data_IF_344940434582
#
_entry.id   IF_344940434582
#
_cell.length_a   1.000
_cell.length_b   1.000
_cell.length_c   1.000
_cell.angle_alpha   90.00
_cell.angle_beta   90.00
_cell.angle_gamma   90.00
#
_symmetry.space_group_name_H-M   'P 1'
#
loop_
_entity.id
_entity.type
_entity.pdbx_description
1 polymer ?
#
# COMPACT_ATOMS: atom_id res chain seq x y z
N UNK A 1 14.09 19.92 42.46
CA UNK A 1 14.52 19.74 40.84
C UNK A 1 16.09 18.08 41.11
N UNK A 2 16.31 18.04 41.70
CA UNK A 2 17.39 17.09 42.09
C UNK A 2 16.67 15.76 42.83
N UNK A 3 15.55 16.40 43.10
CA UNK A 3 14.90 14.79 43.79
C UNK A 3 14.14 13.77 42.52
N UNK A 4 13.92 14.76 41.61
CA UNK A 4 13.05 14.10 40.66
C UNK A 4 13.45 13.24 39.42
N UNK A 5 14.77 13.52 39.34
CA UNK A 5 15.89 12.40 38.52
C UNK A 5 16.09 11.08 39.62
N UNK A 6 16.37 11.50 40.75
CA UNK A 6 16.31 10.15 42.31
C UNK A 6 15.17 9.29 41.31
N UNK A 7 13.72 9.70 41.39
CA UNK A 7 12.82 9.00 41.60
C UNK A 7 12.99 7.88 40.26
N UNK A 8 13.47 8.22 38.98
CA UNK A 8 13.51 7.81 37.52
C UNK A 8 14.31 6.74 38.32
N UNK A 9 15.15 6.98 38.66
CA UNK A 9 16.19 5.71 38.25
C UNK A 9 16.19 5.05 39.55
N UNK A 10 15.43 4.70 40.03
CA UNK A 10 14.98 3.76 41.62
C UNK A 10 14.67 2.38 41.19
N UNK A 11 15.63 1.52 41.73
CA UNK A 11 15.48 0.24 41.46
C UNK A 11 14.42 -0.59 41.71
N UNK A 12 13.79 -1.27 41.13
CA UNK A 12 11.94 -1.76 41.83
C UNK A 12 12.58 -2.30 42.92
N UNK A 13 11.37 -2.21 43.88
CA UNK A 13 11.61 -2.77 45.07
C UNK A 13 11.32 -4.66 44.83
N UNK A 14 10.25 -4.12 44.07
CA UNK A 14 8.94 -5.78 43.61
C UNK A 14 9.53 -5.76 42.44
N UNK A 15 8.30 -7.49 42.22
CA UNK A 15 8.48 -7.37 40.49
C UNK A 15 7.24 -6.76 40.27
N UNK A 16 5.69 -6.11 41.06
CA UNK A 16 5.25 -5.35 40.45
C UNK A 16 5.18 -4.34 40.17
N UNK A 17 6.72 -3.48 40.72
CA UNK A 17 6.96 -1.98 40.49
C UNK A 17 7.54 -1.75 39.07
N UNK A 18 7.65 -0.62 38.78
CA UNK A 18 8.01 -0.53 37.34
C UNK A 18 8.77 0.90 37.48
N UNK A 19 10.03 1.50 37.39
CA UNK A 19 10.51 2.75 37.54
C UNK A 19 9.98 3.55 36.45
N UNK A 20 9.87 5.04 36.28
CA UNK A 20 9.36 5.56 35.13
C UNK A 20 10.13 5.55 34.31
N UNK A 21 11.29 5.67 33.83
CA UNK A 21 12.22 4.93 33.06
C UNK A 21 12.10 3.92 32.39
N UNK A 22 11.95 3.05 32.62
CA UNK A 22 11.87 1.67 32.49
C UNK A 22 9.79 1.88 31.55
N UNK A 23 9.29 2.39 32.46
CA UNK A 23 8.12 2.44 31.92
C UNK A 23 8.01 2.87 29.95
N UNK A 24 8.94 4.54 30.33
CA UNK A 24 9.20 5.34 29.27
C UNK A 24 9.70 4.56 27.73
N UNK A 25 11.22 4.19 28.59
CA UNK A 25 11.74 2.94 27.45
C UNK A 25 11.04 2.19 26.85
N UNK A 26 10.17 1.17 27.29
CA UNK A 26 8.75 0.34 26.66
C UNK A 26 7.97 0.84 26.12
N UNK A 27 7.10 2.46 26.46
CA UNK A 27 6.39 3.29 25.65
C UNK A 27 7.05 3.28 24.27
N UNK A 28 8.31 4.31 24.15
CA UNK A 28 9.30 4.55 23.04
C UNK A 28 9.62 3.58 21.98
N UNK A 29 10.09 2.58 22.70
CA UNK A 29 10.31 1.22 21.99
C UNK A 29 9.33 0.74 20.98
N UNK A 30 7.39 0.60 21.72
CA UNK A 30 6.57 0.90 21.02
C UNK A 30 6.47 1.14 19.97
N UNK A 31 6.60 2.93 20.24
CA UNK A 31 6.43 3.59 19.07
C UNK A 31 7.54 3.45 18.12
N UNK A 32 8.18 3.35 18.56
CA UNK A 32 9.64 3.33 17.23
C UNK A 32 9.46 1.74 16.50
N UNK A 33 9.02 0.44 17.03
CA UNK A 33 8.90 -0.72 16.46
C UNK A 33 7.43 -0.44 15.47
N UNK A 34 6.35 0.20 15.96
CA UNK A 34 4.91 0.23 15.58
C UNK A 34 5.21 1.37 13.80
N UNK A 35 5.93 2.20 14.24
CA UNK A 35 6.71 3.25 13.34
C UNK A 35 7.53 2.90 12.35
N UNK A 36 8.30 1.84 12.20
CA UNK A 36 9.21 1.37 11.46
C UNK A 36 8.03 -0.19 10.48
N UNK A 37 7.16 -0.36 10.96
CA UNK A 37 6.11 -1.38 10.14
C UNK A 37 4.80 -0.39 9.44
N UNK A 38 4.56 1.03 10.65
CA UNK A 38 3.87 2.12 9.70
C UNK A 38 4.67 2.49 8.62
N UNK A 39 5.72 2.87 8.57
CA UNK A 39 6.67 4.04 7.13
C UNK A 39 6.32 2.52 6.00
N UNK A 40 6.53 1.61 6.50
CA UNK A 40 6.02 0.51 5.38
C UNK A 40 5.11 0.38 4.76
N UNK A 41 3.76 0.34 5.21
CA UNK A 41 2.58 1.06 4.95
C UNK A 41 2.18 1.92 4.20
N UNK A 42 2.61 3.30 5.03
CA UNK A 42 2.83 4.66 4.36
C UNK A 42 3.05 4.66 2.86
N UNK A 43 4.76 4.01 2.44
CA UNK A 43 5.29 3.98 1.93
C UNK A 43 4.57 3.21 0.58
N UNK A 44 4.30 2.24 0.91
CA UNK A 44 3.24 1.13 -0.30
C UNK A 44 1.90 1.81 -0.52
N UNK A 45 1.37 3.11 0.09
CA UNK A 45 0.09 3.51 -0.10
C UNK A 45 -1.07 2.73 0.32
N UNK A 46 -0.98 2.04 1.36
CA UNK A 46 -1.74 1.15 1.85
C UNK A 46 -2.88 2.19 3.16
N UNK A 47 -4.20 1.14 3.22
CA UNK A 47 -5.37 2.21 3.99
C UNK A 47 -4.82 2.53 5.31
N UNK A 48 -4.16 1.69 5.76
CA UNK A 48 -3.77 2.15 7.42
C UNK A 48 -1.90 2.16 7.25
N UNK A 49 -1.37 3.28 7.85
CA UNK A 49 -0.14 4.21 7.79
C UNK A 49 0.69 4.11 8.52
N UNK A 50 1.46 5.03 9.02
CA UNK A 50 2.27 5.45 10.17
C UNK A 50 1.84 5.58 11.37
N UNK A 51 0.53 6.83 11.29
CA UNK A 51 0.32 6.88 12.39
C UNK A 51 -1.00 5.93 13.34
N UNK A 52 -1.86 5.27 12.35
CA UNK A 52 -2.37 4.08 12.64
C UNK A 52 -1.56 3.12 13.91
N UNK A 53 -0.85 2.58 12.99
CA UNK A 53 0.52 1.37 13.43
C UNK A 53 1.12 1.90 14.92
N UNK A 54 1.58 2.95 14.94
CA UNK A 54 2.11 3.97 16.12
C UNK A 54 0.96 3.87 17.35
N UNK A 55 -0.59 4.23 16.91
CA UNK A 55 -1.05 4.18 17.96
C UNK A 55 -2.12 2.92 18.60
N UNK A 56 -1.48 1.80 17.26
CA UNK A 56 -1.93 0.70 18.11
C UNK A 56 -1.08 0.08 18.39
N UNK A 57 0.32 0.14 18.32
CA UNK A 57 1.41 -0.38 18.92
C UNK A 57 1.31 0.13 20.40
N UNK A 58 1.09 1.27 21.03
CA UNK A 58 1.48 2.31 22.04
C UNK A 58 0.47 2.13 22.34
N UNK A 59 -0.96 2.05 22.19
CA UNK A 59 -1.99 1.86 23.12
C UNK A 59 -2.24 0.55 23.56
N UNK A 60 -1.36 -0.85 22.53
CA UNK A 60 -1.40 -2.15 23.21
C UNK A 60 -0.37 -2.14 24.47
N UNK A 61 1.05 -1.42 24.43
CA UNK A 61 2.11 -1.45 25.47
C UNK A 61 1.51 -1.01 26.53
N UNK A 62 0.90 0.73 26.59
CA UNK A 62 0.04 0.96 27.50
C UNK A 62 -0.75 -0.18 28.40
N UNK A 63 -2.07 -0.80 27.71
CA UNK A 63 -2.77 -2.10 27.99
C UNK A 63 -2.25 -2.86 29.02
N UNK A 64 -0.89 -3.22 27.97
CA UNK A 64 -0.26 -4.42 28.86
C UNK A 64 0.69 -4.00 30.13
N UNK A 65 1.12 -2.85 30.31
CA UNK A 65 1.89 -2.10 31.66
C UNK A 65 1.17 -1.70 32.72
N UNK A 66 -0.81 -1.42 31.86
CA UNK A 66 -1.85 -1.12 33.20
C UNK A 66 -1.97 -2.85 33.57
N UNK A 67 -1.91 -3.84 33.15
CA UNK A 67 -2.43 -5.11 33.39
C UNK A 67 -1.15 -5.94 34.15
N UNK A 68 -0.15 -5.17 34.17
CA UNK A 68 1.12 -5.85 34.90
C UNK A 68 1.29 -5.06 35.95
N UNK A 69 1.78 -3.40 36.25
CA UNK A 69 2.24 -2.65 36.91
C UNK A 69 0.80 -2.03 37.53
N UNK A 70 -0.26 -2.38 37.40
CA UNK A 70 -1.36 -0.90 37.35
C UNK A 70 -2.15 -1.47 38.54
N UNK A 71 -1.97 -2.74 39.09
CA UNK A 71 -2.61 -3.13 40.39
C UNK A 71 -1.72 -3.63 41.61
N UNK A 72 -0.64 -3.29 41.26
CA UNK A 72 0.43 -3.80 42.24
C UNK A 72 -0.03 -3.26 43.47
N UNK A 73 -0.25 -2.23 44.42
CA UNK A 73 -1.45 -2.06 45.61
C UNK A 73 -2.14 -3.21 46.13
N UNK A 74 -3.14 -3.80 44.81
CA UNK A 74 -3.56 -4.79 45.55
C UNK A 74 -3.37 -6.25 45.25
N UNK A 75 -2.04 -6.46 45.36
CA UNK A 75 -1.33 -7.87 45.15
C UNK A 75 -1.53 -8.36 46.55
N UNK A 76 -1.13 -8.01 47.32
CA UNK A 76 -1.30 -8.74 49.18
C UNK A 76 -2.50 -8.62 49.32
N UNK A 77 -3.67 -8.25 48.84
CA UNK A 77 -5.29 -8.60 49.19
C UNK A 77 -5.83 -10.04 49.17
N UNK A 78 -6.59 -10.62 49.84
CA UNK A 78 -6.37 -12.04 50.59
C UNK A 78 -7.21 -12.47 49.34
N UNK A 79 -8.45 -11.50 48.61
CA UNK A 79 -9.65 -11.81 47.81
C UNK A 79 -8.95 -11.54 46.54
N UNK A 80 -8.12 -11.02 45.93
CA UNK A 80 -7.33 -10.27 44.81
C UNK A 80 -6.71 -11.06 44.23
N UNK A 81 -6.91 -11.77 42.95
CA UNK A 81 -6.08 -12.46 42.06
C UNK A 81 -5.79 -11.82 40.43
N UNK A 82 -4.85 -11.31 40.61
CA UNK A 82 -3.86 -10.75 39.55
C UNK A 82 -4.03 -11.41 38.69
N UNK A 83 -4.38 -11.01 37.21
CA UNK A 83 -3.66 -11.77 35.88
C UNK A 83 -3.56 -11.18 34.89
N UNK A 84 -2.34 -10.63 34.46
CA UNK A 84 -2.12 -9.91 33.16
C UNK A 84 -2.06 -10.57 32.02
N UNK A 85 -2.74 -11.41 31.84
CA UNK A 85 -3.19 -12.10 30.65
C UNK A 85 -4.68 -11.88 30.23
N UNK A 86 -5.25 -11.00 31.13
CA UNK A 86 -6.67 -10.56 31.56
C UNK A 86 -6.93 -9.20 30.49
N UNK A 87 -6.02 -8.02 30.74
CA UNK A 87 -6.29 -6.90 29.84
C UNK A 87 -5.81 -7.09 28.53
N UNK A 88 -4.25 -8.18 28.35
CA UNK A 88 -3.72 -8.33 27.45
C UNK A 88 -4.61 -9.28 26.39
N UNK A 89 -5.47 -10.04 26.88
CA UNK A 89 -6.75 -10.81 25.59
C UNK A 89 -7.46 -9.89 25.15
N UNK A 90 -7.84 -9.08 25.89
CA UNK A 90 -8.65 -7.65 25.46
C UNK A 90 -8.35 -6.82 24.07
N UNK A 91 -6.71 -6.62 24.27
CA UNK A 91 -6.57 -6.56 23.32
C UNK A 91 -6.59 -7.42 21.92
N UNK A 92 -6.41 -8.40 22.18
CA UNK A 92 -6.59 -9.04 21.15
C UNK A 92 -7.69 -9.32 20.31
N UNK A 93 -8.37 -9.81 21.43
CA UNK A 93 -10.10 -9.53 20.87
C UNK A 93 -10.19 -7.97 20.37
N UNK A 94 -10.10 -6.96 20.75
CA UNK A 94 -10.50 -5.19 20.73
C UNK A 94 -10.10 -4.77 18.69
N UNK A 95 -8.33 -5.35 18.81
CA UNK A 95 -8.29 -5.38 17.34
C UNK A 95 -8.92 -6.07 16.39
N UNK A 96 -9.35 -7.06 16.53
CA UNK A 96 -10.03 -7.28 15.36
C UNK A 96 -11.55 -6.82 15.11
N UNK A 97 -11.83 -6.01 15.99
CA UNK A 97 -12.68 -5.03 15.08
C UNK A 97 -12.10 -4.06 14.17
N UNK A 98 -11.30 -3.40 14.59
CA UNK A 98 -10.22 -2.44 13.34
C UNK A 98 -9.74 -3.56 12.30
N UNK A 99 -9.41 -4.49 12.41
CA UNK A 99 -8.79 -5.24 11.53
C UNK A 99 -10.45 -5.61 10.62
N UNK A 100 -11.35 -5.99 10.90
CA UNK A 100 -12.71 -5.89 9.86
C UNK A 100 -12.74 -4.68 9.33
N UNK A 101 -12.55 -3.51 9.96
CA UNK A 101 -13.14 -1.64 9.72
C UNK A 101 -12.08 -1.62 8.69
N UNK A 102 -10.72 -2.92 8.40
CA UNK A 102 -9.41 -2.38 7.44
C UNK A 102 -10.26 -3.04 6.33
N UNK A 103 -11.12 -3.94 6.26
CA UNK A 103 -11.18 -4.93 4.87
C UNK A 103 -12.27 -4.12 4.26
N UNK A 104 -12.26 -3.93 3.03
CA UNK A 104 -13.33 -3.56 2.27
C UNK A 104 -13.63 -4.51 0.99
N UNK A 105 -14.68 -4.56 0.70
CA UNK A 105 -15.27 -5.77 -0.30
C UNK A 105 -16.04 -4.58 -1.49
N UNK A 106 -15.63 -4.76 -2.60
CA UNK A 106 -16.17 -4.26 -3.73
C UNK A 106 -16.50 -5.47 -4.83
N UNK A 107 -17.77 -5.27 -4.65
CA UNK A 107 -18.38 -6.62 -5.56
C UNK A 107 -17.91 -7.65 -5.19
N UNK A 108 -16.97 -8.06 -6.10
CA UNK A 108 -16.35 -9.51 -6.35
C UNK A 108 -14.73 -9.77 -5.75
N UNK A 109 -14.27 -8.23 -5.61
CA UNK A 109 -12.98 -7.60 -4.83
C UNK A 109 -13.43 -7.98 -3.47
N UNK A 110 -11.81 -8.45 -3.04
CA UNK A 110 -11.50 -7.96 -1.07
C UNK A 110 -10.61 -7.19 -1.24
N UNK A 111 -10.44 -6.20 -0.57
CA UNK A 111 -9.12 -5.76 -0.55
C UNK A 111 -8.97 -5.35 0.93
N UNK A 112 -7.77 -4.87 1.65
CA UNK A 112 -6.90 -4.34 2.88
C UNK A 112 -6.70 -5.74 4.33
N UNK A 113 -6.64 -6.98 3.87
CA UNK A 113 -6.58 -7.95 4.36
C UNK A 113 -5.51 -8.43 4.80
N UNK A 114 -4.14 -7.54 4.18
CA UNK A 114 -2.82 -6.91 4.59
C UNK A 114 -2.50 -6.41 5.62
N UNK A 115 -3.76 -4.94 5.31
CA UNK A 115 -3.69 -4.25 6.60
C UNK A 115 -4.32 -4.53 7.61
N UNK A 116 -5.23 -5.53 7.31
CA UNK A 116 -6.12 -5.93 8.85
C UNK A 116 -5.07 -6.59 9.57
N UNK A 117 -4.47 -7.16 8.97
CA UNK A 117 -3.10 -8.43 9.76
C UNK A 117 -1.93 -7.77 10.01
N UNK A 118 -1.96 -6.76 9.40
CA UNK A 118 -0.69 -5.66 9.87
C UNK A 118 -0.85 -4.47 11.21
N UNK A 119 -2.30 -4.46 11.34
CA UNK A 119 -2.69 -3.75 12.52
C UNK A 119 -2.91 -5.11 13.28
N UNK A 120 -3.29 -5.97 13.77
CA UNK A 120 -3.07 -7.33 14.32
C UNK A 120 -1.68 -7.71 15.12
N UNK A 121 -0.69 -7.66 14.12
CA UNK A 121 0.37 -8.22 14.43
C UNK A 121 1.14 -7.03 15.29
N UNK A 122 1.08 -5.56 15.14
CA UNK A 122 1.61 -4.88 15.43
C UNK A 122 0.81 -4.84 16.90
N UNK A 123 -0.38 -4.88 17.25
CA UNK A 123 -1.10 -4.74 18.67
C UNK A 123 -0.62 -5.85 19.66
N UNK A 124 0.48 -7.05 18.93
CA UNK A 124 1.03 -8.20 19.43
C UNK A 124 2.51 -7.79 19.76
N UNK A 125 3.43 -6.69 19.10
CA UNK A 125 4.35 -6.27 19.00
C UNK A 125 3.76 -5.28 20.53
N UNK A 126 3.05 -4.08 20.20
CA UNK A 126 3.06 -3.24 21.64
C UNK A 126 2.87 -3.77 22.68
N UNK A 127 1.99 -5.38 22.75
CA UNK A 127 1.91 -6.00 23.95
C UNK A 127 3.24 -6.55 24.44
N UNK A 128 4.06 -7.61 23.44
CA UNK A 128 5.38 -7.62 23.95
C UNK A 128 6.25 -6.36 24.62
N UNK A 129 5.70 -5.64 24.03
CA UNK A 129 7.22 -4.21 23.91
C UNK A 129 6.59 -3.72 25.67
N UNK A 130 5.08 -3.67 25.98
CA UNK A 130 4.90 -3.40 27.22
C UNK A 130 5.22 -4.33 28.00
N UNK A 131 5.36 -6.07 27.78
CA UNK A 131 5.51 -6.71 28.58
C UNK A 131 6.85 -6.96 28.78
N UNK A 132 7.66 -5.78 28.60
CA UNK A 132 9.36 -5.94 29.01
C UNK A 132 10.05 -7.19 28.06
N UNK A 133 8.67 -7.55 26.98
CA UNK A 133 9.71 -8.85 26.04
C UNK A 133 10.42 -8.44 24.85
N UNK A 134 11.18 -7.67 24.79
CA UNK A 134 12.18 -7.39 24.04
C UNK A 134 12.75 -7.84 23.06
N UNK A 135 13.10 -9.29 22.93
CA UNK A 135 13.72 -9.61 21.77
C UNK A 135 12.26 -10.43 21.08
N UNK A 136 11.30 -10.83 21.33
CA UNK A 136 10.28 -11.35 20.89
C UNK A 136 9.82 -9.65 20.35
N UNK A 137 9.47 -8.59 20.84
CA UNK A 137 9.24 -7.51 20.13
C UNK A 137 9.93 -7.51 18.67
N UNK A 138 11.26 -7.27 18.90
CA UNK A 138 12.01 -6.90 17.75
C UNK A 138 12.18 -8.18 16.69
N UNK A 139 12.52 -9.31 17.42
CA UNK A 139 12.28 -10.20 16.36
C UNK A 139 11.11 -10.49 15.44
N UNK A 140 10.26 -9.89 15.96
CA UNK A 140 8.71 -9.77 15.59
C UNK A 140 8.77 -9.11 14.40
N UNK A 141 9.28 -7.39 14.49
CA UNK A 141 8.90 -6.37 13.83
C UNK A 141 10.12 -6.71 12.57
N UNK A 142 11.30 -7.76 12.72
CA UNK A 142 11.85 -7.62 11.72
C UNK A 142 11.33 -8.71 10.95
N UNK A 143 10.72 -9.80 11.37
CA UNK A 143 10.31 -11.06 10.72
C UNK A 143 8.97 -10.53 9.45
N UNK A 144 8.09 -9.38 10.43
CA UNK A 144 6.85 -8.70 9.47
C UNK A 144 7.30 -7.73 8.93
N UNK A 145 8.60 -6.98 9.13
CA UNK A 145 8.88 -5.86 7.98
C UNK A 145 9.39 -6.95 6.74
N UNK A 146 10.53 -7.84 6.63
CA UNK A 146 11.06 -8.50 5.93
C UNK A 146 9.37 -9.37 5.02
N UNK A 147 8.46 -9.81 5.36
CA UNK A 147 7.68 -10.53 4.90
C UNK A 147 6.62 -9.41 3.74
N UNK A 148 6.35 -8.26 4.80
CA UNK A 148 5.81 -6.95 4.07
C UNK A 148 6.54 -6.56 2.58
N UNK A 149 8.21 -6.62 2.91
CA UNK A 149 8.69 -6.19 2.07
C UNK A 149 9.14 -7.29 0.67
N UNK A 150 9.20 -8.48 0.73
CA UNK A 150 9.34 -9.02 -0.19
C UNK A 150 7.92 -9.67 -0.62
N UNK A 151 6.40 -9.47 -0.15
CA UNK A 151 5.71 -9.84 -1.00
C UNK A 151 4.97 -8.02 -1.46
N UNK A 152 5.24 -7.25 -1.45
CA UNK A 152 5.38 -6.08 -2.04
C UNK A 152 6.21 -6.03 -3.56
N UNK A 153 7.78 -6.46 -2.87
CA UNK A 153 8.12 -6.86 -4.28
C UNK A 153 7.83 -7.57 -4.80
N UNK A 154 7.43 -8.84 -4.68
CA UNK A 154 6.87 -9.94 -5.81
C UNK A 154 5.79 -9.46 -6.13
N UNK A 155 4.63 -9.24 -5.89
CA UNK A 155 3.13 -8.49 -5.90
C UNK A 155 3.65 -7.21 -7.37
N UNK A 156 4.64 -6.35 -7.16
CA UNK A 156 5.53 -5.56 -8.19
C UNK A 156 5.78 -6.03 -9.58
N UNK A 157 6.44 -7.38 -9.26
CA UNK A 157 6.77 -8.22 -9.90
C UNK A 157 5.83 -8.84 -11.21
N UNK A 158 5.04 -9.83 -10.14
CA UNK A 158 4.21 -10.52 -11.02
C UNK A 158 3.13 -9.19 -11.71
N UNK A 159 2.69 -7.91 -11.01
CA UNK A 159 2.11 -7.04 -11.85
C UNK A 159 2.74 -6.51 -13.39
N UNK A 160 4.16 -6.40 -12.95
CA UNK A 160 4.70 -6.00 -14.11
C UNK A 160 4.72 -7.16 -15.19
N UNK A 161 4.33 -8.73 -14.78
CA UNK A 161 3.75 -9.29 -16.22
C UNK A 161 2.58 -9.08 -15.93
N UNK A 162 1.68 -8.30 -15.94
CA UNK A 162 -0.10 -8.46 -16.23
C UNK A 162 -0.27 -7.33 -16.22
N UNK A 163 0.43 -6.18 -16.77
CA UNK A 163 -0.37 -4.91 -17.04
C UNK A 163 -0.34 -5.12 -18.45
N UNK A 164 -1.63 -5.12 -18.91
CA UNK A 164 -1.69 -5.03 -20.60
C UNK A 164 -1.74 -3.65 -21.18
N UNK A 165 -0.58 -3.56 -21.92
CA UNK A 165 0.04 -1.83 -22.58
C UNK A 165 -1.16 -1.57 -23.28
N UNK A 166 -1.04 -0.36 -22.69
CA UNK A 166 -1.80 0.96 -23.75
C UNK A 166 -1.23 1.20 -24.25
N UNK A 167 -2.04 1.52 -25.78
CA UNK A 167 -1.64 2.34 -26.87
C UNK A 167 -2.80 3.22 -27.02
N UNK A 168 -2.06 4.53 -27.14
CA UNK A 168 -3.11 5.54 -27.86
C UNK A 168 -2.94 6.10 -29.46
N UNK A 169 -4.07 6.06 -29.66
CA UNK A 169 -4.23 6.63 -31.41
C UNK A 169 -4.86 7.63 -31.33
N UNK A 170 -3.81 9.00 -31.97
CA UNK A 170 -4.73 10.13 -32.09
C UNK A 170 -5.40 10.18 -33.63
N UNK A 171 -6.59 10.23 -33.68
CA UNK A 171 -7.45 10.08 -34.75
C UNK A 171 -8.37 11.24 -35.08
N UNK A 172 -8.40 11.69 -36.36
CA UNK A 172 -9.40 12.60 -36.90
C UNK A 172 -10.70 11.95 -36.52
N UNK A 173 -11.81 13.30 -36.34
CA UNK A 173 -13.05 12.80 -35.65
C UNK A 173 -13.88 12.34 -37.11
N UNK A 174 -13.65 11.41 -37.25
CA UNK A 174 -14.65 10.64 -38.50
C UNK A 174 -14.76 9.24 -38.18
N UNK A 175 -16.35 8.89 -38.66
CA UNK A 175 -16.98 8.21 -38.37
C UNK A 175 -16.43 6.45 -38.94
N UNK A 176 -16.57 5.47 -38.50
CA UNK A 176 -15.37 4.09 -38.73
C UNK A 176 -14.15 4.02 -38.27
N UNK A 177 -13.59 5.24 -37.75
CA UNK A 177 -11.98 5.17 -37.55
C UNK A 177 -11.67 3.77 -36.47
N UNK A 178 -12.20 4.22 -35.21
CA UNK A 178 -12.18 2.95 -34.48
C UNK A 178 -12.49 1.95 -35.14
N UNK A 179 -13.04 1.01 -35.79
CA UNK A 179 -13.65 0.13 -36.48
C UNK A 179 -12.44 -0.05 -37.15
N UNK A 180 -11.81 0.64 -37.99
CA UNK A 180 -10.56 0.21 -39.25
C UNK A 180 -9.32 0.04 -37.85
N UNK A 181 -9.06 0.65 -37.03
CA UNK A 181 -8.11 0.24 -35.96
C UNK A 181 -8.36 -0.81 -35.44
N UNK A 182 -9.45 -1.16 -34.87
CA UNK A 182 -9.87 -2.31 -34.34
C UNK A 182 -9.76 -3.74 -35.36
N UNK A 183 -9.81 -3.37 -36.19
CA UNK A 183 -9.84 -4.59 -37.40
C UNK A 183 -7.96 -4.91 -37.54
N UNK A 184 -7.59 -3.78 -37.75
CA UNK A 184 -5.97 -4.12 -37.75
C UNK A 184 -5.40 -4.75 -36.32
N UNK A 185 -5.93 -4.45 -35.33
CA UNK A 185 -5.25 -5.18 -34.23
C UNK A 185 -5.65 -6.79 -34.37
N UNK A 186 -7.16 -7.02 -34.76
CA UNK A 186 -7.65 -8.39 -35.20
C UNK A 186 -6.46 -9.17 -36.25
N UNK A 187 -6.36 -8.37 -37.11
CA UNK A 187 -5.71 -8.91 -38.43
C UNK A 187 -4.17 -9.55 -37.79
N UNK A 188 -3.41 -8.72 -37.02
CA UNK A 188 -1.88 -8.88 -36.16
C UNK A 188 -2.68 -10.18 -34.98
N UNK A 189 -3.85 -10.25 -35.13
CA UNK A 189 -3.85 -11.31 -33.85
C UNK A 189 -3.66 -11.01 -32.40
N UNK A 190 -3.56 -9.28 -31.78
CA UNK A 190 -3.70 -8.47 -31.39
C UNK A 190 -4.95 -8.35 -30.67
N UNK A 191 -5.40 -8.79 -29.61
CA UNK A 191 -6.25 -8.71 -28.82
C UNK A 191 -6.68 -7.41 -27.77
N UNK A 192 -7.43 -6.89 -28.42
CA UNK A 192 -8.10 -5.59 -27.79
C UNK A 192 -9.12 -5.53 -26.65
N UNK A 193 -8.55 -5.32 -25.06
CA UNK A 193 -9.25 -6.00 -24.04
C UNK A 193 -10.07 -4.89 -23.48
N UNK A 194 -10.15 -3.60 -23.96
CA UNK A 194 -11.19 -2.58 -23.67
C UNK A 194 -10.42 -1.61 -24.59
N UNK A 195 -11.45 -0.30 -25.03
CA UNK A 195 -11.44 1.13 -25.45
C UNK A 195 -11.94 2.48 -24.51
N UNK A 196 -11.25 3.39 -24.76
CA UNK A 196 -11.80 4.46 -24.33
C UNK A 196 -11.24 5.34 -25.07
N UNK A 197 -12.79 6.57 -25.57
CA UNK A 197 -12.64 7.52 -26.33
C UNK A 197 -12.70 9.19 -24.89
N UNK A 198 -11.16 9.36 -25.44
CA UNK A 198 -11.13 10.67 -24.98
C UNK A 198 -11.18 11.95 -25.63
N UNK A 199 -12.17 12.52 -25.61
CA UNK A 199 -11.86 14.28 -26.19
C UNK A 199 -10.80 14.91 -25.91
N UNK A 200 -10.11 15.60 -26.40
CA UNK A 200 -9.33 16.26 -26.14
C UNK A 200 -9.89 18.08 -25.86
N UNK A 201 -9.98 18.53 -24.58
CA UNK A 201 -10.42 19.89 -24.32
C UNK A 201 -9.35 20.90 -25.06
N UNK A 202 -10.75 21.66 -25.59
CA UNK A 202 -10.26 23.13 -26.57
C UNK A 202 -8.92 23.65 -26.18
N UNK A 203 -7.90 23.92 -27.27
CA UNK A 203 -7.32 25.46 -26.86
C UNK A 203 -8.12 26.18 -27.94
N UNK A 204 -8.24 27.53 -28.04
CA UNK A 204 -9.20 28.55 -28.27
C UNK A 204 -8.83 29.29 -29.06
N UNK A 205 -8.18 28.66 -30.09
CA UNK A 205 -7.60 28.87 -31.76
C UNK A 205 -8.01 27.68 -32.81
N UNK A 206 -8.34 26.68 -32.40
CA UNK A 206 -8.85 25.88 -33.77
C UNK A 206 -10.05 25.93 -34.14
N UNK A 207 -10.30 25.36 -35.71
CA UNK A 207 -12.00 25.86 -36.35
C UNK A 207 -12.90 24.52 -35.81
N UNK A 208 -14.26 24.44 -35.74
CA UNK A 208 -14.77 23.88 -34.89
C UNK A 208 -15.02 22.61 -35.53
N UNK A 209 -14.79 22.34 -36.75
CA UNK A 209 -15.18 20.80 -37.34
C UNK A 209 -13.95 19.73 -36.95
N UNK A 210 -12.66 20.04 -36.14
CA UNK A 210 -11.56 19.00 -36.66
C UNK A 210 -11.23 18.60 -35.10
N UNK A 211 -11.76 18.73 -34.13
CA UNK A 211 -11.10 18.43 -32.77
C UNK A 211 -10.68 16.96 -33.25
N UNK A 212 -9.59 16.94 -32.77
CA UNK A 212 -8.95 15.33 -32.89
C UNK A 212 -9.74 14.57 -31.49
N UNK A 213 -9.82 13.27 -31.62
CA UNK A 213 -10.04 11.89 -30.65
C UNK A 213 -9.09 11.69 -30.19
N UNK A 214 -9.11 11.02 -29.10
CA UNK A 214 -7.72 10.46 -28.39
C UNK A 214 -8.57 9.18 -28.42
N UNK A 215 -8.33 7.94 -28.89
CA UNK A 215 -8.65 6.40 -28.46
C UNK A 215 -7.53 5.94 -28.21
N UNK A 216 -8.08 5.26 -26.84
CA UNK A 216 -6.78 4.81 -25.83
C UNK A 216 -7.37 3.16 -25.99
N UNK A 217 -6.40 2.27 -26.45
CA UNK A 217 -6.51 1.05 -26.81
C UNK A 217 -5.73 0.49 -25.58
N UNK A 218 -6.74 -0.90 -24.75
CA UNK A 218 -5.64 -1.36 -23.90
C UNK A 218 -5.76 -2.87 -24.62
N UNK A 219 -4.45 -3.29 -24.98
CA UNK A 219 -4.14 -4.53 -25.95
C UNK A 219 -3.47 -5.33 -25.13
N UNK A 220 -3.47 -6.78 -25.36
CA UNK A 220 -2.80 -7.99 -24.78
C UNK A 220 -1.78 -8.07 -25.85
N UNK A 221 -0.23 -8.14 -26.06
CA UNK A 221 0.55 -8.66 -26.77
C UNK A 221 1.37 -10.00 -26.37
N UNK A 222 1.25 -10.72 -27.67
CA UNK A 222 1.48 -11.77 -26.80
C UNK A 222 3.70 -12.02 -27.75
N UNK A 223 3.74 -11.18 -29.07
CA UNK A 223 5.19 -10.99 -29.22
C UNK A 223 5.04 -9.40 -29.68
N UNK A 224 6.45 -8.67 -29.44
CA UNK A 224 6.75 -7.49 -30.03
C UNK A 224 6.60 -7.08 -31.54
N UNK A 225 6.96 -8.12 -32.51
CA UNK A 225 6.82 -8.43 -34.06
C UNK A 225 5.30 -8.15 -34.67
N UNK A 226 4.56 -8.35 -33.70
CA UNK A 226 3.02 -8.00 -34.26
C UNK A 226 3.00 -6.68 -33.80
N UNK A 227 3.08 -6.33 -32.32
CA UNK A 227 3.33 -4.98 -32.32
C UNK A 227 3.56 -3.93 -32.70
N UNK A 228 4.76 -3.85 -33.53
CA UNK A 228 5.60 -3.36 -34.58
C UNK A 228 4.69 -3.42 -35.99
N UNK A 229 4.45 -4.33 -36.72
CA UNK A 229 3.71 -4.49 -37.63
C UNK A 229 1.73 -3.79 -37.53
N UNK A 230 1.13 -3.92 -36.24
CA UNK A 230 0.40 -3.42 -36.17
C UNK A 230 0.42 -1.82 -36.18
N UNK A 231 1.16 -1.79 -35.31
CA UNK A 231 1.43 0.09 -35.49
C UNK A 231 2.18 0.78 -36.97
N UNK A 232 2.57 -0.23 -38.32
CA UNK A 232 2.78 -0.04 -38.98
C UNK A 232 1.73 0.49 -39.74
N UNK A 233 0.72 -0.34 -39.91
CA UNK A 233 -0.56 -1.00 -40.52
C UNK A 233 -1.24 0.69 -39.92
N UNK A 234 -1.41 0.84 -38.81
CA UNK A 234 -2.47 1.91 -38.18
C UNK A 234 -1.68 3.31 -38.34
N UNK A 235 -0.70 3.01 -38.53
CA UNK A 235 -0.24 4.32 -39.47
C UNK A 235 -0.51 4.63 -40.81
N UNK A 236 -0.79 3.34 -41.39
CA UNK A 236 -1.14 3.95 -42.73
C UNK A 236 -2.35 4.13 -42.96
N UNK A 237 -3.39 4.09 -41.62
CA UNK A 237 -4.68 4.56 -42.07
C UNK A 237 -4.89 5.74 -42.34
N UNK A 238 -6.08 5.96 -43.43
CA UNK A 238 -6.52 7.38 -43.16
C UNK A 238 -6.84 7.90 -42.36
N UNK A 239 -6.20 9.47 -41.56
CA UNK A 239 -7.25 10.16 -40.19
C UNK A 239 -6.39 9.38 -39.23
N UNK A 240 -5.51 8.65 -38.81
CA UNK A 240 -4.14 8.52 -37.94
C UNK A 240 -3.47 9.49 -37.94
N UNK A 241 -3.40 10.68 -36.67
CA UNK A 241 -2.49 11.81 -36.86
C UNK A 241 -1.45 11.21 -36.10
N UNK A 242 -1.06 10.18 -34.53
CA UNK A 242 -0.55 9.93 -33.90
C UNK A 242 -0.46 8.89 -33.22
N UNK A 243 0.46 8.08 -33.10
CA UNK A 243 0.51 6.93 -32.20
C UNK A 243 1.33 6.59 -30.82
N UNK A 244 0.84 6.59 -29.88
CA UNK A 244 1.68 6.34 -28.62
C UNK A 244 1.90 5.48 -27.66
N UNK A 245 2.91 4.76 -27.55
CA UNK A 245 2.63 3.21 -26.60
C UNK A 245 3.12 3.46 -25.57
N UNK A 246 2.55 3.19 -24.62
CA UNK A 246 3.05 3.10 -22.92
C UNK A 246 3.58 1.81 -22.93
N UNK A 247 4.55 1.87 -23.69
CA UNK A 247 5.41 -0.22 -23.75
C UNK A 247 7.32 0.08 -23.48
N UNK A 248 7.49 -0.51 -22.44
CA UNK A 248 8.70 -0.59 -22.24
C UNK A 248 9.82 -0.85 -23.45
N UNK A 249 9.30 -1.73 -24.46
CA UNK A 249 9.97 -2.12 -25.82
C UNK A 249 10.28 -0.41 -26.53
N UNK A 250 8.79 0.60 -26.36
CA UNK A 250 8.91 1.01 -27.52
C UNK A 250 9.73 2.67 -27.08
N UNK A 251 9.54 2.94 -25.69
CA UNK A 251 10.67 3.96 -24.90
C UNK A 251 12.01 3.75 -25.22
N UNK A 252 12.72 2.81 -25.76
CA UNK A 252 14.18 2.67 -25.94
C UNK A 252 14.27 2.62 -27.41
N UNK A 253 13.44 2.73 -28.36
CA UNK A 253 13.92 2.95 -29.89
C UNK A 253 13.96 4.21 -30.15
N UNK A 254 15.51 4.42 -31.15
CA UNK A 254 15.61 5.71 -31.42
C UNK A 254 15.20 6.42 -32.84
N UNK A 255 14.36 5.40 -33.21
CA UNK A 255 14.15 6.15 -34.65
C UNK A 255 12.98 6.75 -34.70
N UNK A 256 12.35 7.00 -33.50
CA UNK A 256 11.25 7.88 -33.17
C UNK A 256 11.08 9.30 -32.32
N UNK A 257 10.44 10.08 -33.16
CA UNK A 257 10.43 11.47 -32.42
C UNK A 257 10.09 11.07 -30.91
N UNK A 258 10.64 11.05 -29.52
CA UNK A 258 9.92 11.78 -28.03
C UNK A 258 9.11 12.95 -28.18
N UNK A 259 7.75 12.24 -27.95
CA UNK A 259 6.84 13.63 -27.74
C UNK A 259 6.86 12.98 -26.23
N UNK A 260 7.57 14.00 -25.58
CA UNK A 260 6.71 14.30 -24.51
C UNK A 260 5.56 14.42 -23.90
N UNK A 261 4.18 14.11 -23.68
CA UNK A 261 3.30 14.46 -22.76
C UNK A 261 3.26 13.38 -21.41
N UNK A 262 3.59 14.24 -20.42
CA UNK A 262 3.30 14.26 -18.90
C UNK A 262 1.76 13.79 -18.71
N UNK A 263 0.91 12.83 -18.74
CA UNK A 263 0.12 12.35 -18.26
C UNK A 263 0.19 12.94 -16.97
N UNK A 264 -0.23 14.58 -16.50
CA UNK A 264 -0.02 15.06 -14.94
C UNK A 264 -1.26 14.38 -14.10
N UNK A 265 -0.67 13.99 -12.89
CA UNK A 265 -1.72 14.38 -11.42
C UNK A 265 -2.39 13.31 -11.33
#
# INVERSE_FOLDING_TARGET
>A
MIDLLGQFAAEPASVWEISAADLTVRMVLAVVLGGIIGLEREWSNHAAGFRTHILVCIGSASIMLLSIYGFSEFVHETNVRIDPARLSAQVISGIGFLGAGAIMRHGLTVSGLTTAASIWVVAAIGLCAGAGFYYGAILCTILVFIILQVLNRWEKKMRRSRIDPEMTVKVTNRPGILGQVAIEFGAQGIHVSNVKIVQEERSATDEPEQAPTLLVFRIKIESGERLLAAVDCIRALEGVLSIDLNHPLYRNSPALPKTKYSVGG
#
